data_IF_497300350861
#
_entry.id   IF_497300350861
#
_cell.length_a   1.000
_cell.length_b   1.000
_cell.length_c   1.000
_cell.angle_alpha   90.00
_cell.angle_beta   90.00
_cell.angle_gamma   90.00
#
_symmetry.space_group_name_H-M   'P 1'
#
loop_
_entity.id
_entity.type
_entity.pdbx_description
1 polymer ?
#
# COMPACT_ATOMS: atom_id res chain seq x y z
N UNK A 1 15.12 2.33 -14.93
CA UNK A 1 14.80 1.90 -15.72
C UNK A 1 13.86 2.12 -16.91
N UNK A 2 13.96 2.86 -17.92
CA UNK A 2 13.34 3.49 -18.85
C UNK A 2 12.43 2.78 -19.45
N UNK A 3 11.01 3.31 -19.28
CA UNK A 3 9.67 2.20 -19.33
C UNK A 3 8.87 2.94 -20.03
N UNK A 4 9.18 4.15 -20.53
CA UNK A 4 7.78 5.23 -21.03
C UNK A 4 7.43 4.70 -22.18
N UNK A 5 6.76 5.76 -23.22
CA UNK A 5 6.09 5.37 -24.12
C UNK A 5 5.27 3.76 -24.44
N UNK A 6 4.63 3.20 -23.27
CA UNK A 6 3.85 2.30 -23.13
C UNK A 6 2.68 2.26 -22.64
N UNK A 7 2.02 0.77 -23.41
CA UNK A 7 0.51 0.71 -23.17
C UNK A 7 0.35 0.19 -21.97
N UNK A 8 -0.46 0.42 -20.94
CA UNK A 8 -0.64 0.10 -19.76
C UNK A 8 -1.94 -0.65 -19.62
N UNK A 9 -3.13 0.00 -20.82
CA UNK A 9 -4.07 -0.74 -20.20
C UNK A 9 -5.21 -0.19 -19.53
N UNK A 10 -4.81 1.14 -19.33
CA UNK A 10 -5.08 2.22 -18.67
C UNK A 10 -4.90 3.18 -18.89
N UNK A 11 -5.55 3.92 -18.80
CA UNK A 11 -5.20 5.76 -18.94
C UNK A 11 -4.88 6.66 -17.32
N UNK A 12 -5.37 5.68 -16.02
CA UNK A 12 -5.36 6.33 -15.10
C UNK A 12 -3.86 5.83 -14.64
N UNK A 13 -3.23 6.76 -13.89
CA UNK A 13 -1.51 6.66 -13.50
C UNK A 13 -1.21 5.85 -12.11
N UNK A 14 -2.82 6.16 -11.12
CA UNK A 14 -2.46 5.03 -10.11
C UNK A 14 -2.74 3.89 -10.44
N UNK A 15 -3.64 3.42 -10.93
CA UNK A 15 -3.64 2.23 -11.36
C UNK A 15 -2.28 1.69 -12.57
N UNK A 16 -1.50 2.67 -13.26
CA UNK A 16 -0.33 2.03 -13.39
C UNK A 16 0.45 1.62 -12.52
N UNK A 17 0.64 2.58 -11.37
CA UNK A 17 1.58 2.43 -10.17
C UNK A 17 1.34 1.40 -9.56
N UNK A 18 0.00 0.97 -9.86
CA UNK A 18 -0.49 -0.20 -9.01
C UNK A 18 0.19 -1.73 -9.25
N UNK A 19 0.53 -1.67 -10.45
CA UNK A 19 0.82 -2.72 -10.93
C UNK A 19 2.26 -2.76 -11.62
N UNK A 20 2.90 -1.76 -11.45
CA UNK A 20 4.48 -1.77 -11.19
C UNK A 20 5.21 -1.94 -10.18
N UNK A 21 6.08 -2.86 -10.12
CA UNK A 21 6.58 -3.14 -8.89
C UNK A 21 8.31 -2.82 -8.65
N UNK A 22 8.17 -1.40 -8.20
CA UNK A 22 9.89 -1.19 -8.69
C UNK A 22 10.56 -0.55 -7.41
N UNK A 23 11.30 0.03 -7.19
CA UNK A 23 12.21 1.13 -6.33
C UNK A 23 11.55 1.54 -5.47
N UNK A 24 10.23 1.87 -5.46
CA UNK A 24 9.12 2.63 -4.55
C UNK A 24 8.55 1.42 -3.79
N UNK A 25 8.42 0.51 -4.52
CA UNK A 25 7.64 -0.73 -3.11
C UNK A 25 8.94 -1.25 -2.80
N UNK A 26 10.30 -1.76 -3.07
CA UNK A 26 11.60 -2.58 -2.47
C UNK A 26 12.52 -1.56 -3.10
N UNK A 27 13.21 -0.97 -1.95
CA UNK A 27 14.02 -0.12 -2.85
C UNK A 27 15.62 -1.38 -2.89
N UNK A 28 15.77 -2.52 -3.10
CA UNK A 28 16.78 -2.78 -4.14
C UNK A 28 16.25 -2.95 -5.33
N UNK A 29 15.40 -2.86 -5.93
CA UNK A 29 14.96 -2.68 -7.42
C UNK A 29 15.31 -1.21 -8.08
N UNK A 30 15.13 -1.35 -9.47
CA UNK A 30 15.34 -0.27 -9.86
C UNK A 30 14.28 0.18 -10.09
N UNK A 31 14.34 2.00 -10.08
CA UNK A 31 12.70 3.04 -10.64
C UNK A 31 12.51 2.47 -11.97
N UNK A 32 11.55 2.53 -12.01
CA UNK A 32 10.47 2.26 -13.37
C UNK A 32 10.41 3.61 -13.93
N UNK A 33 10.89 4.11 -14.71
CA UNK A 33 10.31 5.51 -15.28
C UNK A 33 9.58 5.14 -16.36
N UNK A 34 8.08 5.32 -16.10
CA UNK A 34 6.90 5.28 -17.18
C UNK A 34 6.07 6.26 -17.51
N UNK A 35 6.60 7.34 -17.19
CA UNK A 35 5.95 8.39 -17.77
C UNK A 35 6.89 8.83 -18.38
N UNK A 36 6.31 9.79 -20.02
CA UNK A 36 4.72 9.61 -20.58
C UNK A 36 4.36 8.16 -20.53
N UNK A 37 3.08 8.27 -20.91
CA UNK A 37 3.07 6.28 -21.07
C UNK A 37 0.94 6.97 -22.00
N UNK A 38 0.74 5.86 -22.81
CA UNK A 38 -0.23 5.99 -23.83
C UNK A 38 -1.30 5.79 -22.94
N UNK A 39 -2.75 6.53 -23.41
CA UNK A 39 -3.83 6.67 -22.47
C UNK A 39 -5.67 5.46 -23.28
N UNK A 40 -4.68 5.66 -24.42
CA UNK A 40 -5.66 4.47 -25.54
C UNK A 40 -5.11 3.38 -25.60
N UNK A 41 -5.71 1.99 -26.18
CA UNK A 41 -5.53 0.82 -26.40
C UNK A 41 -5.53 1.00 -27.60
N UNK A 42 -4.63 2.11 -28.71
CA UNK A 42 -4.53 2.30 -29.52
C UNK A 42 -4.06 0.53 -30.42
N UNK A 43 -4.95 -0.08 -31.27
CA UNK A 43 -4.26 -1.27 -31.82
C UNK A 43 -3.00 -0.91 -32.62
N UNK A 44 -1.59 -0.92 -32.48
CA UNK A 44 -0.46 -0.23 -33.43
C UNK A 44 -0.16 -0.96 -34.57
N UNK A 45 -1.01 -2.07 -35.14
CA UNK A 45 -0.61 -2.92 -36.20
C UNK A 45 -1.28 -2.03 -37.06
N UNK A 46 -1.13 -0.87 -37.98
CA UNK A 46 -1.64 -0.14 -38.83
C UNK A 46 -0.04 0.71 -39.50
N UNK A 47 0.08 -0.03 -40.88
CA UNK A 47 1.55 0.39 -40.82
C UNK A 47 1.60 2.28 -41.59
N UNK A 48 0.80 2.70 -41.50
CA UNK A 48 0.54 4.49 -41.22
C UNK A 48 0.74 4.94 -40.11
N UNK A 49 1.19 4.16 -39.01
CA UNK A 49 0.79 4.99 -37.25
C UNK A 49 2.32 5.76 -37.30
N UNK A 50 2.08 6.78 -36.89
CA UNK A 50 3.47 7.83 -36.48
C UNK A 50 2.92 8.14 -34.74
N UNK A 51 4.30 7.98 -34.04
CA UNK A 51 4.12 7.89 -32.34
C UNK A 51 3.44 8.61 -32.31
N UNK A 52 3.68 10.26 -32.99
CA UNK A 52 2.94 11.72 -32.26
C UNK A 52 1.38 11.75 -32.63
N UNK A 53 0.90 10.62 -32.75
CA UNK A 53 -0.53 10.80 -32.83
C UNK A 53 -1.45 10.14 -31.26
N UNK A 54 -0.72 9.00 -30.95
CA UNK A 54 -0.99 8.44 -29.86
C UNK A 54 -1.27 9.93 -28.17
N UNK A 55 -2.52 9.42 -27.80
CA UNK A 55 -2.94 10.23 -26.57
C UNK A 55 -1.94 9.56 -25.26
N UNK A 56 -0.76 10.91 -24.79
CA UNK A 56 -0.07 10.53 -23.96
C UNK A 56 -0.43 10.92 -22.46
N UNK A 57 0.14 10.58 -21.35
CA UNK A 57 -0.42 11.26 -20.44
C UNK A 57 0.58 10.91 -19.42
N UNK A 58 1.45 11.97 -18.47
CA UNK A 58 2.21 11.74 -17.23
C UNK A 58 1.90 11.51 -16.06
N UNK A 59 2.72 10.75 -15.57
CA UNK A 59 2.59 10.08 -14.40
C UNK A 59 3.10 10.96 -13.65
N UNK A 60 2.03 11.10 -12.34
CA UNK A 60 2.45 11.78 -11.16
C UNK A 60 2.97 11.16 -10.22
N UNK A 61 4.22 11.73 -9.14
CA UNK A 61 4.43 11.15 -7.97
C UNK A 61 3.61 11.82 -7.02
N UNK A 62 3.05 10.40 -6.30
CA UNK A 62 2.30 10.05 -5.09
C UNK A 62 2.99 10.22 -4.12
N UNK A 63 2.68 11.36 -2.94
CA UNK A 63 3.95 11.64 -1.92
C UNK A 63 3.13 9.89 -1.21
N UNK A 64 3.80 9.47 -0.50
CA UNK A 64 2.77 8.64 0.49
C UNK A 64 1.85 9.55 1.61
N UNK A 65 1.19 8.76 2.45
CA UNK A 65 0.07 9.40 3.57
C UNK A 65 1.04 9.45 4.41
N UNK A 66 0.53 10.47 5.69
CA UNK A 66 1.09 10.01 7.20
C UNK A 66 0.76 9.01 7.52
N UNK A 67 -0.84 8.04 7.48
CA UNK A 67 -1.18 6.75 7.91
C UNK A 67 -0.25 5.76 7.32
N UNK A 68 -0.36 6.02 5.80
CA UNK A 68 0.31 4.75 5.04
C UNK A 68 1.53 5.31 4.37
N UNK A 69 2.69 4.93 4.89
CA UNK A 69 4.33 5.35 4.38
C UNK A 69 4.62 4.07 3.69
N UNK A 70 4.84 4.53 2.70
CA UNK A 70 5.07 3.99 1.51
C UNK A 70 6.37 4.39 0.80
N UNK A 71 7.52 3.71 0.03
CA UNK A 71 8.19 4.58 -1.57
C UNK A 71 9.18 5.88 -1.05
N UNK A 72 9.38 6.61 -1.87
CA UNK A 72 9.97 8.07 -1.77
C UNK A 72 9.04 8.60 -0.73
N UNK A 73 9.40 9.69 0.19
CA UNK A 73 8.89 10.51 0.82
C UNK A 73 9.72 11.82 0.89
N UNK A 74 9.05 13.03 0.32
CA UNK A 74 10.06 14.43 -0.32
C UNK A 74 9.56 14.70 1.28
N UNK A 75 8.30 14.74 1.56
CA UNK A 75 7.74 15.77 2.58
C UNK A 75 7.73 15.11 3.94
N UNK A 76 8.09 16.34 4.75
CA UNK A 76 8.61 16.40 6.26
C UNK A 76 7.05 15.70 6.74
N UNK A 77 6.96 14.83 7.79
CA UNK A 77 5.83 14.26 8.30
C UNK A 77 5.95 14.15 9.72
N UNK A 78 4.92 14.53 10.17
CA UNK A 78 4.76 14.35 12.19
C UNK A 78 3.48 13.23 12.15
N UNK A 79 4.32 12.18 12.80
CA UNK A 79 3.46 11.09 13.50
C UNK A 79 3.21 11.53 14.72
N UNK A 80 1.88 11.43 15.08
CA UNK A 80 1.28 12.37 16.24
C UNK A 80 -0.34 10.87 16.94
N UNK A 81 0.30 10.86 18.59
CA UNK A 81 -0.62 10.34 19.12
C UNK A 81 -2.20 11.06 19.31
N UNK A 82 -2.62 10.46 18.90
CA UNK A 82 -4.70 11.21 18.66
C UNK A 82 -4.92 10.63 20.34
N UNK A 83 -5.00 11.45 21.55
CA UNK A 83 -5.19 11.65 22.08
C UNK A 83 -6.91 12.00 22.33
N UNK A 84 -7.52 12.46 21.34
CA UNK A 84 -8.93 13.24 21.33
C UNK A 84 -9.71 12.20 21.67
N UNK A 85 -11.25 12.86 22.88
CA UNK A 85 -11.62 11.92 22.57
C UNK A 85 -13.30 12.57 22.41
N UNK A 86 -14.14 11.50 22.39
CA UNK A 86 -15.57 11.89 21.70
C UNK A 86 -16.35 12.55 22.47
N UNK A 87 -16.59 14.18 21.67
CA UNK A 87 -17.36 14.86 23.06
C UNK A 87 -18.99 14.48 23.68
N UNK A 88 -19.58 13.14 22.68
CA UNK A 88 -21.06 13.27 23.10
C UNK A 88 -20.89 11.63 23.87
N UNK A 89 -21.91 11.50 25.16
CA UNK A 89 -21.71 10.49 25.61
C UNK A 89 -22.33 9.09 25.07
N UNK A 90 -21.73 8.14 24.67
CA UNK A 90 -20.93 7.51 25.30
C UNK A 90 -19.45 8.20 25.35
N UNK A 91 -18.94 8.32 26.45
CA UNK A 91 -16.93 8.76 25.81
C UNK A 91 -16.28 7.55 25.50
N UNK A 92 -16.75 7.75 24.01
CA UNK A 92 -15.57 6.58 23.34
C UNK A 92 -14.55 7.28 22.97
N UNK A 93 -13.00 6.54 23.07
CA UNK A 93 -11.74 7.27 22.31
C UNK A 93 -11.93 7.06 20.81
N UNK A 94 -11.90 7.93 20.50
CA UNK A 94 -11.71 8.49 18.80
C UNK A 94 -10.59 7.04 18.27
N UNK A 95 -11.36 5.85 17.49
CA UNK A 95 -10.32 4.61 17.47
C UNK A 95 -8.98 5.16 16.79
N UNK A 96 -8.13 4.18 17.87
CA UNK A 96 -6.53 4.44 17.14
C UNK A 96 -6.51 3.65 15.92
N UNK A 97 -6.04 4.72 15.26
CA UNK A 97 -5.87 3.59 13.69
C UNK A 97 -4.10 4.29 13.67
N UNK A 98 -2.97 2.86 13.92
CA UNK A 98 -1.95 2.68 13.85
C UNK A 98 -1.28 3.15 12.74
N UNK A 99 -0.31 4.28 12.82
CA UNK A 99 0.45 4.52 11.81
C UNK A 99 1.21 3.04 11.06
N UNK A 100 1.14 2.44 9.67
CA UNK A 100 1.39 1.45 8.62
C UNK A 100 2.56 1.89 7.97
N UNK A 101 3.58 0.91 7.80
CA UNK A 101 4.74 0.92 6.80
C UNK A 101 4.65 0.24 5.99
N UNK A 102 3.69 0.18 5.04
CA UNK A 102 3.28 -0.78 4.14
C UNK A 102 4.59 -1.51 2.73
N UNK A 103 5.35 -0.59 2.47
CA UNK A 103 6.45 -0.95 1.62
C UNK A 103 7.48 -0.56 2.43
N UNK A 104 8.57 -0.81 1.48
CA UNK A 104 9.87 0.03 1.69
C UNK A 104 9.58 1.74 1.95
N UNK A 105 10.23 2.39 2.74
CA UNK A 105 10.29 3.29 3.26
C UNK A 105 11.29 4.69 3.04
N UNK A 106 11.62 5.37 2.33
CA UNK A 106 12.93 5.95 1.58
C UNK A 106 12.77 7.33 2.97
N UNK A 107 13.30 7.80 3.25
CA UNK A 107 13.16 9.40 3.91
C UNK A 107 14.31 10.18 2.66
N UNK A 108 13.47 10.89 1.88
CA UNK A 108 14.43 11.79 1.28
C UNK A 108 15.52 13.01 1.37
N UNK A 109 16.10 13.81 1.07
CA UNK A 109 17.18 14.83 1.51
C UNK A 109 15.87 15.94 1.58
N UNK A 110 16.05 16.68 2.63
CA UNK A 110 15.29 17.43 3.06
C UNK A 110 14.08 17.12 3.43
N UNK A 111 13.47 16.09 3.70
CA UNK A 111 12.52 16.10 4.58
C UNK A 111 12.86 15.26 5.51
N UNK A 112 11.87 15.43 6.93
CA UNK A 112 11.82 15.30 8.21
C UNK A 112 10.67 14.53 8.83
N UNK A 113 11.16 13.10 9.02
CA UNK A 113 10.05 12.09 9.69
C UNK A 113 9.95 12.12 11.44
N UNK A 114 9.30 12.81 11.94
CA UNK A 114 9.09 12.89 13.30
C UNK A 114 8.48 12.17 13.72
N UNK A 115 8.75 11.08 14.87
CA UNK A 115 7.62 10.67 15.36
C UNK A 115 7.41 11.22 16.61
N UNK A 116 6.16 11.37 17.04
CA UNK A 116 6.28 11.49 18.81
C UNK A 116 5.90 10.34 19.68
N UNK A 117 6.27 10.80 20.97
CA UNK A 117 6.47 9.77 22.11
C UNK A 117 5.07 8.90 22.01
N UNK A 118 4.76 7.80 22.19
CA UNK A 118 3.78 7.09 22.57
C UNK A 118 2.89 6.19 21.36
N UNK A 119 3.71 6.98 20.16
CA UNK A 119 3.17 6.41 18.86
C UNK A 119 3.38 5.22 18.59
N UNK A 120 2.57 4.47 18.29
CA UNK A 120 2.42 3.12 17.72
C UNK A 120 2.54 2.75 15.99
N UNK A 121 3.88 2.09 15.60
CA UNK A 121 4.20 2.06 14.11
C UNK A 121 3.87 0.58 13.57
N UNK A 122 3.49 0.03 12.72
CA UNK A 122 2.95 -1.30 12.03
C UNK A 122 3.31 -1.38 11.25
N UNK A 123 4.73 -2.60 11.34
CA UNK A 123 5.64 -2.21 10.00
C UNK A 123 5.40 -3.54 9.11
N UNK A 124 4.88 -3.95 7.54
CA UNK A 124 4.92 -5.12 7.38
C UNK A 124 5.81 -5.91 7.34
N UNK A 125 5.52 -7.04 6.54
CA UNK A 125 6.76 -8.45 6.57
C UNK A 125 7.73 -7.54 5.23
N UNK A 126 8.84 -7.96 5.66
CA UNK A 126 10.37 -7.58 4.81
C UNK A 126 10.28 -6.08 4.21
N UNK A 127 9.62 -5.46 4.88
CA UNK A 127 10.11 -3.68 4.69
C UNK A 127 11.59 -3.14 5.23
N UNK A 128 11.78 -2.31 4.98
CA UNK A 128 13.03 -1.37 4.76
C UNK A 128 12.63 0.04 5.11
N UNK A 129 13.32 0.56 5.90
CA UNK A 129 13.61 2.22 6.79
C UNK A 129 14.62 2.36 5.69
N UNK A 130 14.86 3.31 4.80
CA UNK A 130 16.01 3.74 4.62
C UNK A 130 15.82 5.58 4.93
N UNK A 131 16.90 6.06 5.15
CA UNK A 131 17.20 7.80 6.00
C UNK A 131 18.18 8.42 5.59
N UNK A 132 17.39 9.28 4.15
CA UNK A 132 18.42 9.96 3.52
C UNK A 132 18.40 11.45 3.75
N UNK A 133 17.36 11.82 4.36
CA UNK A 133 17.12 12.64 5.31
C UNK A 133 17.21 12.97 6.79
N UNK A 134 16.33 13.05 7.40
CA UNK A 134 16.32 13.05 8.84
C UNK A 134 14.79 12.50 9.07
N UNK A 135 15.28 11.47 10.34
CA UNK A 135 14.15 11.04 11.29
C UNK A 135 14.45 11.27 12.03
N UNK A 136 13.83 11.89 13.15
CA UNK A 136 13.93 12.42 14.59
C UNK A 136 12.25 11.17 15.55
N UNK A 137 12.79 10.93 16.47
CA UNK A 137 12.05 10.00 17.21
C UNK A 137 12.13 10.39 18.46
N UNK A 138 11.32 11.41 19.21
CA UNK A 138 11.14 11.65 20.31
C UNK A 138 10.43 10.89 21.47
N UNK A 139 11.27 9.36 21.42
CA UNK A 139 10.82 9.15 22.40
C UNK A 139 10.71 9.17 24.11
N UNK A 140 10.59 8.73 24.84
CA UNK A 140 10.50 8.79 26.13
C UNK A 140 10.31 7.92 27.08
N UNK A 141 10.91 7.30 28.13
CA UNK A 141 10.64 6.42 29.16
C UNK A 141 9.63 6.01 29.42
N UNK A 142 8.59 6.82 29.62
CA UNK A 142 6.97 6.58 29.92
C UNK A 142 6.02 6.57 28.60
N UNK A 143 6.55 7.11 27.67
CA UNK A 143 5.72 7.16 26.67
C UNK A 143 6.68 6.48 25.29
N UNK A 144 6.88 5.21 25.43
CA UNK A 144 8.12 4.53 24.24
C UNK A 144 7.82 4.60 23.06
N UNK A 145 8.42 4.99 21.72
CA UNK A 145 7.79 4.66 20.51
C UNK A 145 7.82 2.83 20.18
N UNK A 146 6.78 2.54 19.98
CA UNK A 146 6.53 1.07 19.54
C UNK A 146 6.25 1.16 18.18
N UNK A 147 7.60 0.15 17.92
CA UNK A 147 7.44 -0.45 16.67
C UNK A 147 6.78 -1.98 16.76
N UNK A 148 5.98 -2.47 16.32
CA UNK A 148 5.29 -3.56 15.83
C UNK A 148 4.97 -4.43 14.47
N UNK A 149 4.97 -5.72 14.64
CA UNK A 149 4.81 -6.31 12.89
C UNK A 149 3.20 -6.30 12.79
N UNK A 150 2.62 -6.12 11.60
CA UNK A 150 1.57 -5.37 11.56
C UNK A 150 0.66 -7.37 12.09
N UNK A 151 -0.53 -7.04 12.50
CA UNK A 151 -1.29 -8.28 12.66
C UNK A 151 -1.75 -9.07 11.49
N UNK A 152 -1.74 -10.64 11.85
CA UNK A 152 -2.23 -11.36 10.39
C UNK A 152 -3.40 -10.91 10.12
N UNK A 153 -4.15 -10.76 10.82
CA UNK A 153 -5.65 -10.31 10.40
C UNK A 153 -5.86 -8.92 9.55
N UNK A 154 -5.21 -7.97 10.33
CA UNK A 154 -5.14 -6.54 9.46
C UNK A 154 -4.50 -6.82 8.22
N UNK A 155 -3.08 -7.71 8.58
CA UNK A 155 -2.42 -8.02 6.58
C UNK A 155 -3.43 -8.34 5.41
N UNK A 156 -4.12 -9.65 6.45
CA UNK A 156 -4.87 -10.61 4.82
C UNK A 156 -5.69 -9.53 4.54
N UNK A 157 -6.50 -8.78 5.14
CA UNK A 157 -7.72 -7.69 4.72
C UNK A 157 -7.22 -7.02 3.93
N UNK A 158 -5.94 -6.43 3.86
CA UNK A 158 -4.94 -5.43 3.31
C UNK A 158 -4.70 -6.27 1.81
N UNK A 159 -3.98 -7.26 2.05
CA UNK A 159 -3.69 -7.81 0.85
C UNK A 159 -5.23 -8.62 0.22
N UNK A 160 -6.17 -8.32 0.59
CA UNK A 160 -7.38 -8.79 -0.21
C UNK A 160 -7.76 -7.25 -0.97
N UNK A 161 -7.42 -6.44 -0.56
CA UNK A 161 -7.74 -4.97 -0.95
C UNK A 161 -7.09 -4.69 -1.87
N UNK A 162 -5.44 -4.77 -2.55
CA UNK A 162 -4.63 -4.33 -3.11
C UNK A 162 -5.23 -5.13 -4.20
N UNK A 163 -5.79 -4.59 -5.57
CA UNK A 163 -5.80 -5.44 -6.85
C UNK A 163 -4.98 -5.73 -7.23
N UNK A 164 -4.15 -6.54 -7.00
CA UNK A 164 -2.94 -7.36 -7.69
C UNK A 164 -3.61 -8.29 -8.85
N UNK A 165 -4.27 -8.23 -9.30
CA UNK A 165 -5.23 -9.07 -10.91
C UNK A 165 -5.88 -8.37 -11.38
N UNK A 166 -5.47 -7.57 -12.85
CA UNK A 166 -6.38 -7.83 -14.07
C UNK A 166 -5.98 -9.36 -14.14
N UNK A 167 -7.37 -9.83 -13.51
CA UNK A 167 -8.12 -11.14 -14.30
C UNK A 167 -8.50 -10.02 -15.52
N UNK A 168 -7.21 -10.30 -16.79
CA UNK A 168 -8.35 -11.10 -18.20
C UNK A 168 -9.12 -11.44 -17.72
N UNK A 169 -10.60 -11.65 -17.85
CA UNK A 169 -11.68 -12.35 -17.74
C UNK A 169 -11.39 -13.36 -19.24
N UNK A 170 -10.20 -14.14 -19.16
CA UNK A 170 -10.31 -15.40 -20.01
C UNK A 170 -11.41 -16.51 -19.41
N UNK A 171 -12.59 -16.55 -20.15
CA UNK A 171 -13.58 -17.30 -19.84
C UNK A 171 -13.46 -18.65 -19.26
N UNK A 172 -14.46 -18.73 -18.76
CA UNK A 172 -13.70 -20.12 -18.04
C UNK A 172 -12.79 -21.14 -17.42
N UNK A 173 -12.64 -20.47 -16.34
CA UNK A 173 -12.16 -21.63 -15.64
C UNK A 173 -12.82 -21.07 -13.73
N UNK A 174 -13.51 -22.56 -13.77
CA UNK A 174 -14.17 -22.44 -12.09
C UNK A 174 -13.62 -22.54 -11.22
N UNK A 175 -13.61 -20.65 -10.45
CA UNK A 175 -13.53 -21.00 -9.66
C UNK A 175 -14.08 -21.45 -8.27
N UNK A 176 -13.40 -22.56 -7.80
CA UNK A 176 -13.55 -23.27 -6.60
C UNK A 176 -13.48 -22.07 -5.58
N UNK A 177 -14.33 -21.51 -4.31
CA UNK A 177 -13.83 -21.03 -3.72
C UNK A 177 -13.39 -21.81 -2.27
N UNK A 178 -11.51 -22.22 -2.12
CA UNK A 178 -11.95 -22.93 -0.84
C UNK A 178 -12.52 -22.08 0.45
N UNK A 179 -13.32 -22.69 0.76
CA UNK A 179 -13.74 -22.37 2.44
C UNK A 179 -12.66 -22.69 3.40
N UNK A 180 -12.73 -21.24 3.86
CA UNK A 180 -11.42 -21.37 5.09
C UNK A 180 -11.24 -22.93 6.38
N UNK A 181 -10.44 -23.56 6.21
CA UNK A 181 -10.62 -24.06 7.36
C UNK A 181 -11.00 -24.35 8.67
N UNK A 182 -11.21 -22.88 9.08
CA UNK A 182 -11.74 -22.82 10.30
C UNK A 182 -13.50 -22.94 9.92
N UNK A 183 -13.91 -22.25 9.15
CA UNK A 183 -15.34 -22.48 9.25
C UNK A 183 -15.81 -24.22 9.14
N UNK A 184 -14.79 -24.73 8.50
CA UNK A 184 -15.05 -26.16 8.19
C UNK A 184 -15.33 -27.01 9.94
N UNK A 185 -14.16 -26.37 10.73
CA UNK A 185 -13.78 -26.80 11.95
C UNK A 185 -14.93 -26.50 13.14
N UNK A 186 -15.41 -25.74 13.18
CA UNK A 186 -17.01 -24.68 13.76
C UNK A 186 -17.71 -25.96 13.33
N UNK A 187 -18.25 -25.93 11.51
CA UNK A 187 -19.55 -26.87 11.40
C UNK A 187 -19.53 -27.85 12.37
N UNK A 188 -18.26 -28.84 11.95
CA UNK A 188 -18.00 -30.26 12.53
C UNK A 188 -18.49 -30.37 14.20
N UNK A 189 -17.59 -29.27 14.69
CA UNK A 189 -18.03 -29.20 16.08
C UNK A 189 -19.44 -28.70 16.76
N UNK A 190 -20.32 -27.85 16.29
CA UNK A 190 -21.37 -27.85 16.07
C UNK A 190 -22.46 -28.69 15.86
N UNK A 191 -22.49 -29.62 15.20
CA UNK A 191 -22.75 -30.88 14.66
C UNK A 191 -22.35 -31.95 15.54
N UNK A 192 -21.35 -32.33 16.42
CA UNK A 192 -21.42 -33.53 17.16
C UNK A 192 -22.32 -33.36 18.44
N UNK A 193 -22.59 -31.88 18.55
CA UNK A 193 -22.83 -31.10 20.12
C UNK A 193 -24.78 -31.41 19.66
N UNK A 194 -25.30 -31.65 18.45
CA UNK A 194 -27.00 -32.08 18.39
C UNK A 194 -27.42 -33.52 18.17
N UNK A 195 -26.23 -34.12 18.18
CA UNK A 195 -26.26 -36.42 18.02
C UNK A 195 -25.93 -36.58 19.74
N UNK A 196 -25.95 -36.10 20.61
CA UNK A 196 -26.01 -36.56 22.06
C UNK A 196 -27.29 -35.67 22.60
#
# INVERSE_FOLDING_TARGET
>A
MNVSYNWWGTGNDAEVAQRVFDFDDWNTFTLAEYSPFYVTNELFINFWWKPRKGQLANATYSEPSVHDLKGRMFESKNLTLIRERWHQFPHYYKPFRPYRITRDLTIMPGATLWIEKGVEVHVWPNVRILVLGDLIADGTYWEPIRFKPINTTEYDEMRGKIGTRYKRMSGFLHRRYKRSDVSLRVQKWLRTRRAN
#
